data_IF_361690459834
#
_entry.id   IF_361690459834
#
_cell.length_a   1.000
_cell.length_b   1.000
_cell.length_c   1.000
_cell.angle_alpha   90.00
_cell.angle_beta   90.00
_cell.angle_gamma   90.00
#
_symmetry.space_group_name_H-M   'P 1'
#
loop_
_entity.id
_entity.type
_entity.pdbx_description
1 polymer ?
#
# COMPACT_ATOMS: atom_id res chain seq x y z
N UNK A 1 -36.53 9.88 8.08
CA UNK A 1 -36.66 10.30 6.63
C UNK A 1 -36.61 11.70 6.65
N UNK A 2 -35.24 11.77 5.76
CA UNK A 2 -34.62 11.72 4.78
C UNK A 2 -33.22 12.07 4.91
N UNK A 3 -32.30 11.35 4.59
CA UNK A 3 -31.06 12.37 4.60
C UNK A 3 -30.92 12.53 3.49
N UNK A 4 -30.81 13.60 3.52
CA UNK A 4 -30.79 14.26 2.01
C UNK A 4 -29.44 14.46 1.79
N UNK A 5 -29.02 14.18 0.47
CA UNK A 5 -27.39 14.12 0.34
C UNK A 5 -26.95 14.79 -0.49
N UNK A 6 -25.89 15.07 -0.14
CA UNK A 6 -24.50 16.55 -0.09
C UNK A 6 -24.71 16.51 -2.18
N UNK A 7 -24.47 17.57 -2.44
CA UNK A 7 -24.25 18.30 -3.84
C UNK A 7 -24.34 17.23 -4.82
N UNK A 8 -23.22 16.87 -4.38
CA UNK A 8 -22.27 15.42 -5.85
C UNK A 8 -23.02 14.25 -5.87
N UNK A 9 -23.69 13.95 -4.44
CA UNK A 9 -24.38 12.67 -4.21
C UNK A 9 -25.93 12.79 -4.72
N UNK A 10 -26.58 14.01 -4.41
CA UNK A 10 -27.46 14.33 -5.73
C UNK A 10 -27.33 14.59 -7.14
N UNK A 11 -26.59 15.55 -7.65
CA UNK A 11 -26.33 15.44 -8.60
C UNK A 11 -25.93 13.08 -9.36
N UNK A 12 -25.52 12.63 -8.97
CA UNK A 12 -24.78 11.33 -9.02
C UNK A 12 -25.76 10.60 -8.45
N UNK A 13 -26.96 10.39 -8.18
CA UNK A 13 -28.34 9.91 -7.55
C UNK A 13 -28.84 9.18 -9.19
N UNK A 14 -29.38 8.27 -8.95
CA UNK A 14 -30.20 7.42 -10.12
C UNK A 14 -31.24 8.23 -10.86
N UNK A 15 -32.29 8.52 -10.34
CA UNK A 15 -33.10 9.54 -10.96
C UNK A 15 -32.19 10.92 -11.56
N UNK A 16 -31.49 10.98 -11.31
CA UNK A 16 -30.58 12.40 -12.49
C UNK A 16 -29.44 11.87 -13.07
N UNK A 17 -29.21 11.22 -12.50
CA UNK A 17 -27.60 9.95 -13.38
C UNK A 17 -27.48 10.16 -14.85
N UNK A 18 -29.03 9.97 -15.66
CA UNK A 18 -28.84 9.83 -17.10
C UNK A 18 -29.65 11.22 -17.63
N UNK A 19 -30.13 12.01 -17.11
CA UNK A 19 -30.80 13.34 -17.18
C UNK A 19 -29.71 14.50 -17.77
N UNK A 20 -28.44 14.86 -16.50
CA UNK A 20 -27.48 15.62 -17.48
C UNK A 20 -26.35 15.07 -17.17
N UNK A 21 -25.41 15.57 -17.93
CA UNK A 21 -23.77 14.86 -18.11
C UNK A 21 -22.70 15.84 -17.35
N UNK A 22 -22.84 15.51 -16.36
CA UNK A 22 -22.12 15.54 -15.33
C UNK A 22 -20.69 16.32 -15.38
N UNK A 23 -20.99 17.17 -15.76
CA UNK A 23 -19.93 18.67 -16.81
C UNK A 23 -19.78 19.71 -15.40
N UNK A 24 -20.55 19.99 -14.60
CA UNK A 24 -20.47 20.84 -13.28
C UNK A 24 -18.90 20.33 -12.50
N UNK A 25 -19.52 18.57 -12.51
CA UNK A 25 -18.37 18.47 -11.35
C UNK A 25 -16.77 17.81 -12.40
N UNK A 26 -16.80 17.69 -13.52
CA UNK A 26 -15.70 17.44 -14.71
C UNK A 26 -14.99 18.62 -15.32
N UNK A 27 -15.81 19.57 -15.57
CA UNK A 27 -15.32 20.54 -15.99
C UNK A 27 -15.12 21.59 -15.27
N UNK A 28 -15.36 21.86 -13.57
CA UNK A 28 -15.69 23.04 -12.75
C UNK A 28 -15.41 22.54 -11.56
N UNK A 29 -14.07 21.96 -10.78
CA UNK A 29 -14.23 21.30 -9.76
C UNK A 29 -14.03 22.52 -8.49
N UNK A 30 -13.32 23.74 -8.95
CA UNK A 30 -13.51 24.47 -7.94
C UNK A 30 -14.73 25.30 -7.65
N UNK A 31 -15.42 25.01 -8.47
CA UNK A 31 -17.24 25.47 -8.30
C UNK A 31 -18.37 24.22 -7.59
N UNK A 32 -17.93 23.05 -7.82
CA UNK A 32 -17.77 22.08 -6.54
C UNK A 32 -17.48 21.74 -5.29
N UNK A 33 -16.06 22.34 -5.50
CA UNK A 33 -15.62 22.11 -3.82
C UNK A 33 -16.25 23.60 -3.13
N UNK A 34 -16.87 24.91 -3.90
CA UNK A 34 -17.01 26.03 -3.32
C UNK A 34 -18.73 25.38 -2.90
N UNK A 35 -19.47 24.84 -3.92
CA UNK A 35 -20.89 24.39 -3.28
C UNK A 35 -20.72 23.37 -1.79
N UNK A 36 -20.27 22.71 -2.11
CA UNK A 36 -19.79 21.76 -1.03
C UNK A 36 -19.24 22.01 0.27
N UNK A 37 -18.85 23.01 0.33
CA UNK A 37 -18.16 24.39 1.60
C UNK A 37 -19.29 24.83 2.04
N UNK A 38 -20.15 25.82 1.29
CA UNK A 38 -21.12 26.82 1.47
C UNK A 38 -22.72 25.67 1.95
N UNK A 39 -22.83 24.01 1.25
CA UNK A 39 -23.69 23.52 1.54
C UNK A 39 -24.71 23.44 2.75
N UNK A 40 -24.54 23.84 3.54
CA UNK A 40 -25.13 23.99 5.04
C UNK A 40 -25.28 25.33 5.43
N UNK A 41 -24.58 26.19 4.59
CA UNK A 41 -25.41 27.96 5.15
C UNK A 41 -25.97 28.13 3.61
N UNK A 42 -27.16 28.64 4.11
CA UNK A 42 -28.22 28.75 3.20
C UNK A 42 -27.76 30.03 2.62
N UNK A 43 -27.81 31.45 3.32
CA UNK A 43 -27.02 32.57 2.67
C UNK A 43 -26.18 32.28 2.19
N UNK A 44 -24.75 31.93 2.11
CA UNK A 44 -23.41 32.16 1.62
C UNK A 44 -24.17 31.10 0.04
N UNK A 45 -24.67 30.02 0.50
CA UNK A 45 -24.66 29.43 -1.10
C UNK A 45 -25.95 29.71 -1.61
N UNK A 46 -27.33 30.76 -1.55
CA UNK A 46 -27.89 31.59 -2.36
C UNK A 46 -27.31 32.69 -3.21
N UNK A 47 -26.41 33.04 -2.09
CA UNK A 47 -25.56 34.07 -2.85
C UNK A 47 -24.71 33.75 -4.06
N UNK A 48 -24.01 32.59 -3.81
CA UNK A 48 -23.07 31.88 -4.49
C UNK A 48 -23.40 31.20 -5.90
N UNK A 49 -24.89 30.67 -5.81
CA UNK A 49 -25.55 30.33 -6.62
C UNK A 49 -26.60 31.74 -7.34
N UNK A 50 -26.56 32.84 -7.04
CA UNK A 50 -26.82 33.89 -7.96
C UNK A 50 -25.38 34.77 -8.51
N UNK A 51 -24.61 34.31 -7.88
CA UNK A 51 -23.67 34.78 -9.04
C UNK A 51 -22.76 33.87 -10.00
N UNK A 52 -23.13 32.50 -9.75
CA UNK A 52 -23.17 31.42 -11.18
C UNK A 52 -24.23 31.89 -12.22
N UNK A 53 -25.67 32.30 -11.64
CA UNK A 53 -26.42 32.34 -12.69
C UNK A 53 -26.61 33.81 -13.64
N UNK A 54 -25.76 34.83 -13.11
CA UNK A 54 -25.37 36.29 -13.02
C UNK A 54 -24.33 35.94 -14.77
N UNK A 55 -25.03 36.04 -15.56
CA UNK A 55 -24.43 35.80 -16.69
C UNK A 55 -23.60 37.01 -17.58
N UNK A 56 -23.63 37.87 -16.30
CA UNK A 56 -23.07 39.48 -17.24
C UNK A 56 -22.03 39.98 -16.30
N UNK A 57 -20.99 39.72 -15.97
CA UNK A 57 -19.77 40.06 -15.97
C UNK A 57 -19.08 40.65 -17.25
N UNK A 58 -18.37 41.68 -17.77
CA UNK A 58 -17.98 41.60 -18.59
C UNK A 58 -16.58 41.18 -18.92
N UNK A 59 -16.58 40.34 -20.02
CA UNK A 59 -15.62 40.02 -20.50
C UNK A 59 -15.38 38.10 -20.01
N UNK A 60 -15.94 37.31 -19.58
CA UNK A 60 -16.20 36.16 -19.19
C UNK A 60 -17.22 35.30 -19.95
N UNK A 61 -16.94 34.32 -21.02
CA UNK A 61 -17.69 33.08 -21.45
C UNK A 61 -18.83 32.99 -20.35
N UNK A 62 -19.55 32.54 -20.81
CA UNK A 62 -20.60 32.00 -19.52
C UNK A 62 -20.23 30.73 -19.54
N UNK A 63 -20.88 29.81 -18.58
CA UNK A 63 -21.41 28.32 -18.74
C UNK A 63 -21.69 28.12 -20.19
N UNK A 64 -21.60 26.68 -20.22
CA UNK A 64 -22.14 25.76 -21.00
C UNK A 64 -23.53 25.73 -21.18
N UNK A 65 -24.44 25.73 -21.81
CA UNK A 65 -25.74 25.57 -21.28
C UNK A 65 -26.04 24.27 -20.22
N UNK A 66 -25.35 23.17 -20.91
CA UNK A 66 -25.46 22.28 -20.24
C UNK A 66 -25.23 22.36 -18.39
N UNK A 67 -24.04 23.06 -17.88
CA UNK A 67 -23.53 23.16 -16.93
C UNK A 67 -24.27 24.11 -16.43
N UNK A 68 -24.64 25.22 -17.05
CA UNK A 68 -25.93 26.09 -16.54
C UNK A 68 -27.03 25.55 -15.99
N UNK A 69 -27.81 24.39 -16.58
CA UNK A 69 -28.29 23.32 -16.39
C UNK A 69 -28.70 22.60 -15.11
N UNK A 70 -27.60 21.90 -14.83
CA UNK A 70 -26.74 21.36 -14.13
C UNK A 70 -26.61 22.23 -12.34
N UNK A 71 -26.54 23.22 -12.54
CA UNK A 71 -26.37 24.72 -11.84
C UNK A 71 -27.83 24.91 -11.07
N UNK A 72 -28.62 25.22 -12.46
CA UNK A 72 -30.09 25.54 -11.81
C UNK A 72 -30.93 24.66 -11.34
N UNK A 73 -30.76 23.14 -11.86
CA UNK A 73 -31.49 21.96 -11.05
C UNK A 73 -30.84 22.00 -9.34
N UNK A 74 -29.40 22.04 -9.36
CA UNK A 74 -29.00 22.11 -7.86
C UNK A 74 -29.49 23.22 -6.78
N UNK A 75 -29.63 24.55 -7.33
CA UNK A 75 -30.16 25.27 -6.75
C UNK A 75 -31.77 25.35 -6.24
N UNK A 76 -32.57 24.89 -7.38
CA UNK A 76 -33.62 24.47 -7.27
C UNK A 76 -34.27 23.07 -6.14
N UNK A 77 -32.98 22.49 -6.12
CA UNK A 77 -32.84 21.01 -5.16
C UNK A 77 -32.54 21.50 -4.06
N UNK A 78 -31.99 22.28 -3.60
CA UNK A 78 -31.43 22.80 -2.33
C UNK A 78 -32.94 23.47 -1.55
N UNK A 79 -33.41 24.36 -2.58
CA UNK A 79 -34.72 25.27 -2.19
C UNK A 79 -35.76 24.32 -1.64
N UNK A 80 -35.89 23.06 -2.04
CA UNK A 80 -36.60 21.96 -2.03
C UNK A 80 -36.33 21.21 -0.68
N UNK A 81 -35.20 21.18 -0.60
CA UNK A 81 -34.46 20.12 0.52
C UNK A 81 -34.41 20.81 1.80
N UNK A 82 -34.08 22.31 1.73
CA UNK A 82 -33.69 23.35 2.83
C UNK A 82 -32.38 23.37 3.07
N UNK A 83 -32.06 23.85 4.39
CA UNK A 83 -30.62 23.51 5.14
C UNK A 83 -30.67 22.45 6.08
N UNK A 84 -29.86 21.30 6.35
CA UNK A 84 -29.79 20.52 6.94
C UNK A 84 -29.27 21.04 8.37
N UNK A 85 -30.63 20.92 9.18
CA UNK A 85 -30.56 21.71 10.97
C UNK A 85 -29.49 20.41 11.26
N UNK A 86 -28.33 20.58 11.78
CA UNK A 86 -27.60 19.61 12.14
C UNK A 86 -28.43 19.43 13.49
N UNK A 87 -28.28 18.26 13.90
CA UNK A 87 -28.57 17.05 14.95
C UNK A 87 -27.22 17.21 15.95
N UNK A 88 -27.09 18.63 16.44
CA UNK A 88 -26.23 18.90 17.27
C UNK A 88 -26.11 17.95 18.93
N UNK A 89 -27.57 18.21 19.21
CA UNK A 89 -27.41 17.73 20.64
C UNK A 89 -27.53 15.94 20.02
N UNK A 90 -28.38 15.38 19.38
CA UNK A 90 -27.95 13.94 18.74
C UNK A 90 -26.48 13.91 18.67
N UNK A 91 -25.89 14.18 17.75
CA UNK A 91 -23.96 14.55 17.26
C UNK A 91 -23.42 14.28 18.62
N UNK A 92 -23.48 15.46 19.32
CA UNK A 92 -22.89 15.31 21.01
C UNK A 92 -23.07 13.64 20.97
N UNK A 93 -23.75 13.69 21.55
CA UNK A 93 -24.76 11.97 22.18
C UNK A 93 -23.49 11.25 21.65
N UNK A 94 -23.60 10.49 20.11
CA UNK A 94 -23.86 9.76 19.52
C UNK A 94 -22.37 9.51 19.37
N UNK A 95 -21.66 10.72 18.80
CA UNK A 95 -20.11 11.10 18.92
C UNK A 95 -19.45 10.86 20.25
N UNK A 96 -19.90 10.83 21.03
CA UNK A 96 -19.25 10.72 22.52
C UNK A 96 -19.32 8.83 22.55
N UNK A 97 -20.18 8.54 22.14
CA UNK A 97 -20.87 7.12 22.49
C UNK A 97 -20.37 6.07 20.77
N UNK A 98 -19.43 6.46 20.07
CA UNK A 98 -19.04 5.71 19.06
C UNK A 98 -17.46 6.47 18.74
N UNK A 99 -16.64 5.67 19.21
CA UNK A 99 -14.98 5.86 18.74
C UNK A 99 -13.98 6.58 20.22
N UNK A 100 -13.56 5.56 20.88
CA UNK A 100 -12.43 6.04 21.75
C UNK A 100 -11.06 6.57 21.11
N UNK A 101 -11.31 7.82 20.13
CA UNK A 101 -10.54 8.19 19.38
C UNK A 101 -10.50 9.96 19.65
N UNK A 102 -9.47 10.69 19.81
CA UNK A 102 -9.13 11.83 20.81
C UNK A 102 -9.05 12.87 19.97
N UNK A 103 -8.67 12.58 18.57
CA UNK A 103 -8.23 13.64 18.12
C UNK A 103 -8.98 13.79 16.36
N UNK A 104 -9.75 15.10 16.44
CA UNK A 104 -10.36 15.25 15.39
C UNK A 104 -9.49 16.65 14.24
N UNK A 105 -9.90 16.32 13.44
CA UNK A 105 -9.37 16.99 12.47
C UNK A 105 -8.09 18.36 12.41
N UNK A 106 -8.94 18.88 12.63
CA UNK A 106 -8.09 20.13 13.61
C UNK A 106 -7.38 20.16 14.45
N UNK A 107 -7.63 19.72 15.29
CA UNK A 107 -6.70 19.34 16.51
C UNK A 107 -5.37 18.36 16.20
N UNK A 108 -5.39 17.70 15.34
CA UNK A 108 -4.53 16.97 14.57
C UNK A 108 -3.66 18.00 14.36
N UNK A 109 -3.74 19.02 13.28
CA UNK A 109 -2.96 19.99 12.63
C UNK A 109 -2.73 21.26 13.89
N UNK A 110 -3.70 21.56 14.50
CA UNK A 110 -2.70 22.26 15.70
C UNK A 110 -1.70 21.93 16.52
N UNK A 111 -1.51 20.53 16.94
CA UNK A 111 -0.66 19.75 17.39
C UNK A 111 0.72 19.17 16.43
N UNK A 112 0.54 19.52 15.05
CA UNK A 112 1.39 19.77 14.11
C UNK A 112 1.75 20.67 14.06
N UNK A 113 1.35 21.48 13.93
CA UNK A 113 1.61 22.89 14.52
C UNK A 113 2.52 23.64 15.44
N UNK A 114 2.09 23.32 16.62
CA UNK A 114 2.50 23.12 18.09
C UNK A 114 4.16 22.33 17.97
N UNK A 115 4.22 21.07 17.40
CA UNK A 115 5.35 20.68 17.19
C UNK A 115 6.46 21.05 16.22
N UNK A 116 5.73 21.82 15.45
CA UNK A 116 6.57 22.53 13.97
C UNK A 116 7.09 21.66 13.12
N UNK A 117 5.98 20.90 13.19
CA UNK A 117 6.56 19.47 11.92
C UNK A 117 5.79 19.81 10.56
N UNK A 118 5.96 20.04 9.55
CA UNK A 118 5.71 20.45 8.31
C UNK A 118 4.68 19.48 7.73
N UNK A 119 3.17 19.89 7.43
CA UNK A 119 2.49 19.36 6.91
C UNK A 119 2.38 18.47 5.65
N UNK A 120 3.60 17.59 5.58
CA UNK A 120 4.05 17.36 3.97
C UNK A 120 4.41 15.82 3.82
N UNK A 121 4.08 15.11 2.63
CA UNK A 121 4.13 14.06 2.82
C UNK A 121 6.07 13.32 3.00
N UNK A 122 7.16 14.59 3.29
CA UNK A 122 8.44 14.04 3.55
C UNK A 122 8.03 14.20 5.02
N UNK A 123 7.12 15.14 5.85
CA UNK A 123 7.18 15.35 7.36
C UNK A 123 6.38 13.72 7.82
N UNK A 124 5.60 13.13 7.02
CA UNK A 124 4.77 11.95 7.01
C UNK A 124 6.10 10.51 7.37
N UNK A 125 6.06 10.68 5.85
CA UNK A 125 7.29 9.74 5.92
C UNK A 125 9.03 9.80 6.64
N UNK A 126 8.93 10.72 7.66
CA UNK A 126 10.00 10.94 8.32
C UNK A 126 9.29 10.17 9.79
N UNK A 127 8.40 10.91 9.99
CA UNK A 127 7.41 10.11 11.08
C UNK A 127 7.45 8.39 11.48
N UNK A 128 7.02 7.61 10.07
CA UNK A 128 7.01 6.24 10.07
C UNK A 128 8.11 5.78 9.84
N UNK A 129 9.04 6.57 9.32
CA UNK A 129 11.14 6.11 9.80
C UNK A 129 11.35 5.91 10.86
N UNK A 130 11.21 6.93 11.27
CA UNK A 130 11.11 7.07 13.22
C UNK A 130 10.38 6.16 13.77
N UNK A 131 9.47 5.82 13.74
CA UNK A 131 8.79 4.77 13.91
C UNK A 131 7.61 5.59 15.28
N UNK A 132 7.53 7.02 14.83
CA UNK A 132 6.51 8.08 15.80
C UNK A 132 4.99 7.40 15.49
N UNK A 133 4.68 6.62 16.56
CA UNK A 133 3.41 6.36 16.28
C UNK A 133 2.39 7.55 16.02
N UNK A 134 2.31 8.48 17.11
CA UNK A 134 1.96 9.55 17.62
C UNK A 134 1.48 10.72 16.69
N UNK A 135 2.98 11.05 15.94
CA UNK A 135 3.17 11.92 14.86
C UNK A 135 2.28 11.23 13.63
N UNK A 136 2.11 10.19 13.28
CA UNK A 136 1.97 9.19 12.58
C UNK A 136 0.15 9.30 12.51
N UNK A 137 -0.53 9.26 13.97
CA UNK A 137 -1.59 9.55 13.81
C UNK A 137 -2.31 10.72 13.47
N UNK A 138 -1.26 11.72 13.82
CA UNK A 138 -1.20 12.89 13.81
C UNK A 138 -1.84 13.46 12.26
N UNK A 139 -0.59 13.29 11.40
CA UNK A 139 -0.66 13.33 9.90
C UNK A 139 -2.16 12.41 9.49
N UNK A 140 -2.17 11.54 9.54
CA UNK A 140 -3.39 10.37 9.07
C UNK A 140 -4.81 11.27 9.34
N UNK A 141 -4.92 11.94 11.00
CA UNK A 141 -6.25 12.59 11.39
C UNK A 141 -6.26 13.74 10.81
N UNK A 142 -5.41 14.51 10.29
CA UNK A 142 -4.54 15.35 9.49
C UNK A 142 -5.03 15.64 7.68
N UNK A 143 -5.58 14.04 7.39
CA UNK A 143 -6.65 13.84 5.76
C UNK A 143 -5.59 13.48 4.98
N UNK A 144 -4.00 12.87 5.83
CA UNK A 144 -2.92 12.34 4.79
C UNK A 144 -3.27 10.96 4.81
N UNK A 145 -3.72 10.58 3.58
CA UNK A 145 -3.84 9.36 2.73
C UNK A 145 -2.92 8.46 3.45
N UNK A 146 -3.28 7.28 3.93
CA UNK A 146 -2.44 5.76 4.81
C UNK A 146 -1.82 5.20 3.13
N UNK A 147 -1.98 5.32 1.85
CA UNK A 147 -2.15 4.98 1.10
C UNK A 147 -1.17 5.77 0.20
N UNK A 148 -0.82 7.33 0.61
CA UNK A 148 0.05 8.32 -0.41
C UNK A 148 1.30 7.61 -0.37
N UNK A 149 2.14 8.59 -1.75
CA UNK A 149 2.86 7.75 -2.27
C UNK A 149 4.09 9.17 -2.23
N UNK A 150 5.52 8.58 -1.46
CA UNK A 150 6.61 9.58 -1.50
C UNK A 150 7.52 9.83 -2.68
N UNK A 151 8.07 10.79 -3.02
CA UNK A 151 8.87 10.97 -4.43
C UNK A 151 9.63 9.94 -4.68
N UNK A 152 10.09 8.36 -4.05
CA UNK A 152 10.15 7.18 -4.32
C UNK A 152 9.44 6.08 -4.50
N UNK A 153 7.75 6.88 -4.95
CA UNK A 153 6.61 5.75 -4.50
C UNK A 153 6.19 4.91 -3.59
N UNK A 154 7.10 5.52 -2.64
CA UNK A 154 6.83 4.54 -1.89
C UNK A 154 5.58 4.75 -0.39
N UNK A 155 4.89 3.71 0.18
CA UNK A 155 3.84 3.95 0.54
C UNK A 155 4.21 4.36 2.25
N UNK A 156 3.32 4.75 3.03
CA UNK A 156 4.05 4.26 4.84
C UNK A 156 4.39 2.99 5.20
N UNK A 157 3.32 2.16 4.54
CA UNK A 157 3.60 0.50 4.81
C UNK A 157 4.80 0.00 4.26
N UNK A 158 5.43 0.81 3.05
CA UNK A 158 6.82 0.46 2.77
C UNK A 158 7.74 0.53 3.34
N UNK A 159 7.50 1.94 3.94
CA UNK A 159 8.33 2.42 5.11
C UNK A 159 8.50 1.83 6.32
N UNK A 160 7.20 1.91 7.02
CA UNK A 160 6.96 0.80 8.08
C UNK A 160 8.31 -0.58 7.96
N UNK A 161 7.54 -1.23 6.74
CA UNK A 161 8.14 -2.17 6.56
C UNK A 161 9.23 -2.48 6.51
N UNK A 162 10.19 -1.45 5.73
CA UNK A 162 11.80 -1.49 4.98
C UNK A 162 12.50 -1.42 6.78
N UNK A 163 11.56 -0.58 7.51
CA UNK A 163 12.26 0.14 9.07
C UNK A 163 12.05 -0.65 10.09
N UNK A 164 11.56 -2.00 10.04
CA UNK A 164 10.52 -2.66 10.62
C UNK A 164 9.74 -2.67 12.20
N UNK A 165 9.27 -1.79 11.83
CA UNK A 165 8.25 -0.68 12.30
C UNK A 165 6.84 -1.71 12.47
N UNK A 166 7.14 -3.11 13.39
CA UNK A 166 5.56 -3.73 13.50
C UNK A 166 4.43 -3.04 13.96
N UNK A 167 4.54 -2.32 14.61
CA UNK A 167 3.82 -1.60 15.85
C UNK A 167 2.81 -0.69 14.77
N UNK A 168 3.87 0.16 14.39
CA UNK A 168 2.87 0.96 12.91
C UNK A 168 2.83 0.53 12.23
N UNK A 169 3.08 -0.92 11.61
CA UNK A 169 2.58 -1.33 10.32
C UNK A 169 1.16 -2.39 11.12
N UNK A 170 0.84 -2.86 11.79
CA UNK A 170 -0.52 -3.41 12.59
C UNK A 170 -1.47 -2.35 12.04
N UNK A 171 -1.04 -0.63 12.64
CA UNK A 171 -1.89 -0.13 12.62
C UNK A 171 -2.31 0.27 11.54
N UNK A 172 -1.20 0.99 10.60
CA UNK A 172 -1.26 1.27 9.06
C UNK A 172 -2.41 -0.16 8.28
N UNK A 173 -2.12 -1.23 8.02
CA UNK A 173 -2.91 -2.13 7.52
C UNK A 173 -4.56 -2.20 8.33
N UNK A 174 -4.66 -1.84 9.56
CA UNK A 174 -6.24 -1.75 10.12
C UNK A 174 -6.27 0.02 9.40
N UNK A 175 -5.99 0.81 9.11
CA UNK A 175 -6.70 1.90 8.55
C UNK A 175 -6.58 1.92 7.22
N UNK A 176 -6.17 0.50 6.42
CA UNK A 176 -6.68 0.25 4.88
C UNK A 176 -5.45 0.61 4.31
N UNK A 177 -4.00 0.27 4.47
CA UNK A 177 -2.57 1.16 3.95
C UNK A 177 -2.71 -0.84 3.25
N UNK A 178 -2.67 -0.89 1.88
CA UNK A 178 -2.23 -1.99 0.76
C UNK A 178 -1.16 -3.03 0.85
N UNK A 179 -1.16 -3.94 1.76
CA UNK A 179 -0.28 -5.17 1.65
C UNK A 179 0.40 -5.41 0.39
N UNK A 180 -0.50 -4.68 -0.91
CA UNK A 180 0.00 -5.29 -2.78
C UNK A 180 0.27 -3.93 -2.93
N UNK A 181 0.66 -2.25 -2.73
CA UNK A 181 1.09 -1.71 -2.98
C UNK A 181 2.06 -2.27 -3.49
N UNK A 182 2.70 -1.12 -4.61
CA UNK A 182 4.08 -1.90 -5.92
C UNK A 182 4.65 -0.31 -6.07
N UNK A 183 5.80 -0.05 -5.20
CA UNK A 183 6.91 1.00 -5.65
C UNK A 183 7.43 1.06 -7.09
N UNK A 184 8.45 1.98 -7.33
CA UNK A 184 8.90 2.39 -8.73
C UNK A 184 9.03 1.53 -9.27
N UNK A 185 9.74 0.43 -8.82
CA UNK A 185 10.32 -1.43 -8.99
C UNK A 185 9.60 -2.47 -9.17
N UNK A 186 8.20 -2.10 -8.63
CA UNK A 186 7.67 -3.30 -8.49
C UNK A 186 7.95 -3.68 -7.05
N UNK A 187 8.55 -3.43 -6.47
CA UNK A 187 8.83 -4.01 -4.72
C UNK A 187 7.53 -3.71 -3.79
N UNK A 188 6.89 -4.85 -2.82
CA UNK A 188 6.12 -4.60 -2.39
C UNK A 188 6.33 -4.22 -0.90
N UNK A 189 5.72 -4.29 -0.16
CA UNK A 189 6.07 -4.42 1.51
C UNK A 189 6.54 -5.62 1.98
N UNK A 190 6.21 -6.78 1.05
CA UNK A 190 6.65 -7.88 1.70
C UNK A 190 7.85 -8.05 1.39
N UNK A 191 8.81 -7.10 -0.49
CA UNK A 191 9.85 -7.25 -0.67
C UNK A 191 10.99 -6.98 0.54
N UNK A 192 10.72 -5.28 0.71
CA UNK A 192 11.02 -4.60 1.97
C UNK A 192 11.37 -5.18 3.24
N UNK A 193 10.39 -5.54 3.69
CA UNK A 193 10.49 -5.63 5.10
C UNK A 193 10.93 -7.14 5.28
N UNK A 194 11.40 -7.67 3.93
CA UNK A 194 12.45 -8.86 3.46
C UNK A 194 13.95 -8.83 3.91
N UNK A 195 13.96 -7.41 2.61
CA UNK A 195 15.28 -7.35 2.24
C UNK A 195 16.40 -7.24 3.49
N UNK A 196 15.03 -6.34 4.85
CA UNK A 196 16.18 -6.05 5.98
C UNK A 196 16.33 -6.60 6.71
N UNK A 197 15.19 -8.06 6.67
CA UNK A 197 15.19 -9.23 8.06
C UNK A 197 14.46 -9.13 9.17
N UNK A 198 13.39 -8.19 8.41
CA UNK A 198 12.00 -8.10 9.60
C UNK A 198 11.12 -9.35 9.75
N UNK A 199 11.47 -10.48 9.95
CA UNK A 199 10.86 -11.60 10.22
C UNK A 199 9.33 -11.10 10.89
N UNK A 200 9.27 -10.55 11.85
CA UNK A 200 7.82 -10.00 12.44
C UNK A 200 7.05 -9.25 11.23
N UNK A 201 7.52 -8.48 10.64
CA UNK A 201 6.77 -7.46 9.69
C UNK A 201 5.89 -8.45 8.41
N UNK A 202 7.37 -9.36 8.06
CA UNK A 202 6.95 -10.44 7.25
C UNK A 202 6.22 -11.27 7.39
N UNK A 203 5.99 -11.67 9.14
CA UNK A 203 4.96 -12.50 9.12
C UNK A 203 3.25 -11.87 9.16
N UNK A 204 3.22 -10.96 9.23
CA UNK A 204 2.43 -9.57 9.22
C UNK A 204 1.51 -9.90 8.60
N UNK A 205 2.75 -9.19 7.44
CA UNK A 205 2.33 -8.99 5.69
C UNK A 205 1.57 -10.40 4.76
N UNK A 206 2.09 -11.43 5.33
CA UNK A 206 1.99 -12.92 4.56
C UNK A 206 0.47 -13.12 5.49
N UNK A 207 0.32 -13.05 7.00
CA UNK A 207 -1.04 -13.33 7.68
C UNK A 207 -2.08 -12.41 7.05
N UNK A 208 -1.65 -10.73 6.88
CA UNK A 208 -2.56 -10.11 5.79
C UNK A 208 -3.11 -10.53 4.57
N UNK A 209 -2.79 -11.59 3.89
CA UNK A 209 -2.70 -11.53 2.60
C UNK A 209 -1.70 -11.16 1.24
N UNK A 210 -0.26 -10.89 2.13
CA UNK A 210 0.38 -10.22 0.84
C UNK A 210 0.92 -11.78 -0.23
N UNK A 211 0.93 -11.28 -1.40
CA UNK A 211 1.06 -12.48 -2.26
C UNK A 211 2.72 -12.46 -2.03
N UNK A 212 2.73 -14.18 -1.56
CA UNK A 212 3.86 -14.54 -1.04
C UNK A 212 5.00 -14.79 -2.07
N UNK A 213 4.42 -14.80 -3.90
CA UNK A 213 5.14 -14.79 -5.16
C UNK A 213 5.02 -13.79 -5.64
N UNK A 214 4.80 -12.57 -5.21
CA UNK A 214 4.81 -11.43 -5.49
C UNK A 214 6.30 -10.95 -6.53
N UNK A 215 6.20 -10.39 -7.61
CA UNK A 215 7.63 -10.64 -8.48
C UNK A 215 7.44 -8.63 -8.20
N UNK A 216 9.26 -8.43 -8.28
CA UNK A 216 9.15 -6.86 -8.73
C UNK A 216 9.50 -6.93 -10.61
N UNK A 217 9.73 -5.59 -11.12
CA UNK A 217 9.80 -5.54 -11.94
C UNK A 217 11.20 -6.51 -12.62
N UNK A 218 12.30 -6.55 -11.73
CA UNK A 218 13.15 -7.72 -12.07
C UNK A 218 13.00 -9.23 -11.99
N UNK A 219 11.61 -9.68 -12.15
CA UNK A 219 11.38 -10.96 -11.74
C UNK A 219 11.74 -11.61 -10.09
N UNK A 220 12.10 -10.74 -9.25
CA UNK A 220 12.90 -10.71 -8.23
C UNK A 220 11.18 -11.16 -6.72
N UNK A 221 12.00 -11.83 -6.19
CA UNK A 221 10.76 -12.33 -5.34
C UNK A 221 11.26 -11.99 -3.88
N UNK A 222 10.31 -12.16 -3.12
CA UNK A 222 10.89 -11.89 -1.77
C UNK A 222 11.48 -13.29 -1.31
N UNK A 223 11.30 -14.56 -1.57
CA UNK A 223 12.34 -15.79 -1.11
C UNK A 223 13.44 -15.40 -1.95
N UNK A 224 13.79 -14.59 -3.20
CA UNK A 224 15.30 -14.59 -3.55
C UNK A 224 15.88 -13.87 -3.00
N UNK A 225 15.18 -12.48 -2.08
CA UNK A 225 15.85 -11.56 -1.50
C UNK A 225 16.30 -11.99 -0.10
N UNK A 226 15.45 -12.59 0.62
CA UNK A 226 15.78 -13.78 1.71
C UNK A 226 16.79 -14.61 1.90
N UNK A 227 16.96 -15.11 0.54
CA UNK A 227 17.75 -16.37 0.05
C UNK A 227 19.59 -15.63 0.35
N UNK A 228 19.08 -14.52 -0.70
CA UNK A 228 20.71 -13.71 -1.11
C UNK A 228 21.36 -13.14 0.12
N UNK A 229 20.65 -12.75 1.32
CA UNK A 229 20.68 -12.62 2.54
C UNK A 229 21.09 -13.22 3.79
N UNK A 230 20.48 -14.43 3.37
CA UNK A 230 20.84 -15.48 4.40
C UNK A 230 19.41 -15.39 5.47
N UNK A 231 18.68 -14.43 5.39
CA UNK A 231 16.97 -14.36 6.41
C UNK A 231 17.01 -15.93 6.69
N UNK A 232 17.36 -16.93 6.95
CA UNK A 232 16.81 -18.34 7.28
C UNK A 232 15.27 -17.92 8.36
N UNK A 233 15.51 -17.28 8.85
CA UNK A 233 13.82 -17.35 9.88
C UNK A 233 12.70 -16.82 8.60
N UNK A 234 13.11 -15.76 7.60
CA UNK A 234 12.01 -15.19 6.57
C UNK A 234 11.99 -16.49 5.59
N UNK A 235 13.07 -17.03 5.53
CA UNK A 235 12.66 -18.41 4.33
C UNK A 235 11.96 -19.31 4.83
N UNK A 236 12.11 -19.56 5.71
CA UNK A 236 11.31 -20.71 6.57
C UNK A 236 9.84 -20.31 6.50
N UNK A 237 9.32 -18.55 7.09
CA UNK A 237 7.80 -17.94 6.92
C UNK A 237 7.56 -18.54 5.81
N UNK A 238 8.41 -17.66 4.70
CA UNK A 238 7.70 -17.88 2.62
C UNK A 238 7.42 -19.31 2.67
N UNK A 239 8.14 -20.12 3.03
CA UNK A 239 8.04 -21.93 2.51
C UNK A 239 6.68 -22.08 2.79
N UNK A 240 6.42 -21.73 4.71
CA UNK A 240 5.28 -22.08 5.49
C UNK A 240 4.14 -21.78 4.85
N UNK A 241 4.37 -20.29 3.79
CA UNK A 241 3.57 -19.67 3.04
C UNK A 241 3.44 -20.52 1.62
N UNK A 242 3.87 -21.52 0.99
CA UNK A 242 4.02 -21.68 -0.16
C UNK A 242 4.61 -21.23 -1.00
N UNK A 243 5.34 -20.56 -0.93
CA UNK A 243 6.17 -19.42 -1.77
C UNK A 243 7.22 -20.63 -2.76
N UNK A 244 7.12 -20.00 -4.02
CA UNK A 244 7.95 -21.03 -5.19
C UNK A 244 9.31 -21.02 -5.20
N UNK A 245 9.36 -22.02 -5.06
CA UNK A 245 11.38 -21.86 -4.60
C UNK A 245 11.95 -21.94 -5.98
N UNK A 246 11.45 -22.27 -6.67
CA UNK A 246 11.81 -22.31 -8.47
C UNK A 246 11.54 -20.93 -9.30
N UNK A 247 10.95 -19.96 -8.87
CA UNK A 247 11.11 -18.85 -9.23
C UNK A 247 12.16 -18.21 -9.80
N UNK A 248 12.51 -17.93 -11.50
CA UNK A 248 13.91 -17.08 -11.60
C UNK A 248 13.70 -16.19 -12.16
N UNK A 249 14.49 -15.08 -11.54
CA UNK A 249 15.11 -13.24 -11.30
C UNK A 249 15.25 -13.53 -12.77
N UNK A 250 15.22 -12.03 -12.97
CA UNK A 250 15.44 -11.85 -14.76
C UNK A 250 16.95 -11.68 -14.94
N UNK A 251 18.05 -12.06 -14.22
CA UNK A 251 19.12 -12.26 -14.59
C UNK A 251 19.64 -13.79 -14.25
N UNK A 252 18.37 -15.01 -14.47
CA UNK A 252 18.61 -16.42 -14.14
C UNK A 252 18.74 -16.60 -12.64
N UNK A 253 18.65 -15.26 -11.76
CA UNK A 253 18.97 -16.26 -10.43
C UNK A 253 18.21 -16.94 -9.61
N UNK A 254 17.76 -18.49 -9.03
CA UNK A 254 16.85 -18.86 -8.11
C UNK A 254 17.35 -18.47 -6.58
N UNK A 255 16.42 -18.44 -6.09
CA UNK A 255 16.87 -18.57 -4.52
C UNK A 255 18.24 -19.20 -4.13
N UNK A 256 17.77 -20.26 -4.73
CA UNK A 256 19.03 -21.90 -4.27
C UNK A 256 20.42 -21.03 -5.04
N UNK A 257 20.51 -20.51 -6.13
CA UNK A 257 21.59 -20.07 -6.28
C UNK A 257 22.23 -18.85 -5.40
N UNK A 258 21.54 -17.46 -5.43
CA UNK A 258 21.93 -16.77 -4.25
C UNK A 258 22.46 -17.30 -3.12
N UNK A 259 21.79 -18.33 -2.64
CA UNK A 259 22.11 -19.26 -1.47
C UNK A 259 23.27 -19.44 -1.26
N UNK A 260 23.68 -20.25 -2.73
CA UNK A 260 24.89 -20.73 -2.78
C UNK A 260 26.55 -20.17 -3.02
N UNK A 261 25.68 -18.75 -3.87
CA UNK A 261 26.60 -17.68 -3.93
C UNK A 261 27.15 -17.04 -2.93
N UNK A 262 26.30 -16.83 -1.98
CA UNK A 262 26.26 -16.18 -0.79
C UNK A 262 26.94 -17.11 0.33
N UNK A 263 27.08 -18.44 0.41
CA UNK A 263 27.60 -19.30 1.56
C UNK A 263 26.52 -19.54 2.71
N UNK A 264 25.10 -19.44 2.90
CA UNK A 264 24.15 -19.42 3.46
C UNK A 264 23.69 -20.93 3.76
N UNK A 265 24.11 -21.69 4.41
CA UNK A 265 24.69 -23.16 4.55
C UNK A 265 22.63 -22.97 4.95
N UNK A 266 22.05 -22.75 6.07
CA UNK A 266 20.92 -22.94 6.55
C UNK A 266 19.79 -22.91 5.34
N UNK A 267 19.84 -21.79 5.01
CA UNK A 267 18.67 -21.46 3.44
C UNK A 267 18.76 -22.39 2.63
N UNK A 268 20.35 -23.06 2.33
CA UNK A 268 20.39 -24.11 1.49
C UNK A 268 19.81 -24.91 1.60
N UNK A 269 20.18 -25.61 2.58
CA UNK A 269 19.20 -26.52 3.16
C UNK A 269 17.56 -26.54 3.36
N UNK A 270 17.27 -25.26 3.44
CA UNK A 270 16.02 -25.16 3.93
C UNK A 270 14.92 -25.36 2.05
N UNK A 271 15.87 -24.81 1.46
CA UNK A 271 15.73 -24.58 -0.04
C UNK A 271 15.48 -25.81 -0.59
N UNK A 272 16.25 -26.99 -0.30
CA UNK A 272 16.82 -28.57 -1.10
C UNK A 272 15.59 -28.86 -0.50
N UNK A 273 15.24 -29.04 1.35
CA UNK A 273 14.64 -30.00 1.28
C UNK A 273 13.00 -29.71 0.82
N UNK A 274 12.89 -28.14 0.44
CA UNK A 274 11.61 -27.38 0.10
C UNK A 274 11.51 -28.19 -1.65
N UNK A 275 12.37 -28.37 -1.88
CA UNK A 275 12.42 -28.76 -3.89
C UNK A 275 12.99 -28.18 -4.57
N UNK A 276 13.55 -27.44 -3.94
CA UNK A 276 14.60 -26.45 -5.43
C UNK A 276 15.58 -27.11 -6.04
N UNK A 277 15.11 -26.95 -7.55
CA UNK A 277 15.60 -27.46 -8.25
C UNK A 277 17.44 -26.93 -8.55
N UNK A 278 18.06 -28.00 -8.92
CA UNK A 278 19.49 -28.09 -9.00
C UNK A 278 20.02 -27.43 -10.54
N UNK A 279 19.50 -27.52 -10.97
CA UNK A 279 19.12 -27.42 -12.72
C UNK A 279 19.17 -25.66 -13.22
N UNK A 280 19.40 -25.27 -12.19
CA UNK A 280 19.81 -23.50 -12.75
C UNK A 280 21.08 -23.12 -13.43
N UNK A 281 20.81 -22.25 -14.45
CA UNK A 281 22.09 -21.57 -14.53
C UNK A 281 21.73 -20.31 -14.63
N UNK A 282 22.54 -19.19 -14.38
CA UNK A 282 22.56 -17.69 -14.59
C UNK A 282 22.82 -17.10 -16.03
N UNK A 283 22.30 -16.38 -16.76
CA UNK A 283 22.45 -15.51 -18.01
C UNK A 283 23.61 -16.07 -18.11
N UNK A 284 25.01 -15.65 -17.73
CA UNK A 284 26.52 -15.93 -18.00
C UNK A 284 26.59 -17.13 -18.07
N UNK A 285 25.56 -17.36 -18.21
CA UNK A 285 25.95 -19.69 -18.23
C UNK A 285 26.63 -20.46 -17.17
N UNK A 286 26.88 -19.60 -16.20
CA UNK A 286 27.41 -20.38 -15.05
C UNK A 286 26.00 -21.24 -14.03
N UNK A 287 26.58 -22.25 -13.84
CA UNK A 287 26.16 -23.35 -13.25
C UNK A 287 25.58 -22.93 -11.55
N UNK A 288 24.98 -24.09 -11.21
CA UNK A 288 24.63 -24.34 -9.60
C UNK A 288 26.26 -24.78 -9.26
N UNK A 289 26.64 -25.82 -10.06
CA UNK A 289 27.72 -26.88 -9.41
C UNK A 289 29.29 -26.11 -9.75
N UNK A 290 29.12 -25.16 -10.52
CA UNK A 290 30.50 -23.75 -10.45
C UNK A 290 30.37 -22.63 -9.50
N UNK A 291 29.29 -22.21 -8.96
CA UNK A 291 28.84 -21.84 -7.93
C UNK A 291 29.63 -22.45 -6.53
N UNK A 292 29.42 -23.77 -6.36
CA UNK A 292 29.20 -24.54 -5.27
C UNK A 292 30.49 -24.72 -5.04
N UNK A 293 31.29 -24.82 -6.47
CA UNK A 293 33.02 -25.23 -6.30
C UNK A 293 33.89 -24.00 -5.91
N UNK A 294 33.53 -22.84 -6.15
CA UNK A 294 34.33 -21.82 -5.59
C UNK A 294 34.03 -20.98 -4.22
N UNK A 295 32.52 -22.05 -3.50
CA UNK A 295 32.73 -21.70 -2.76
C UNK A 295 33.57 -22.09 -1.14
N UNK A 296 33.79 -21.19 0.10
CA UNK A 296 34.69 -21.80 0.54
C UNK A 296 34.70 -22.56 1.92
N UNK A 297 33.30 -23.04 1.87
CA UNK A 297 32.61 -23.74 2.81
C UNK A 297 32.63 -25.40 2.10
N UNK A 298 33.65 -26.25 2.64
CA UNK A 298 33.32 -27.85 1.95
C UNK A 298 31.75 -28.20 2.22
N UNK A 299 31.29 -27.80 3.26
CA UNK A 299 29.60 -28.66 3.28
C UNK A 299 28.78 -28.35 1.98
N UNK A 300 28.89 -27.13 1.86
CA UNK A 300 27.97 -26.58 0.60
C UNK A 300 28.16 -27.39 -0.93
N UNK A 301 29.64 -27.24 -0.81
CA UNK A 301 29.96 -28.28 -2.10
C UNK A 301 29.60 -29.73 -1.78
N UNK A 302 29.68 -30.34 -1.30
CA UNK A 302 29.38 -31.47 -0.88
C UNK A 302 27.38 -31.96 -1.30
N UNK A 303 26.97 -31.09 -0.19
CA UNK A 303 25.78 -31.17 0.21
C UNK A 303 24.69 -30.19 -1.63
N UNK A 304 25.57 -29.28 -2.45
CA UNK A 304 25.12 -29.37 -3.81
C UNK A 304 25.47 -30.53 -4.93
N UNK A 305 26.72 -31.22 -4.75
CA UNK A 305 26.56 -32.47 -5.37
C UNK A 305 26.51 -33.24 -5.09
N UNK A 306 25.50 -33.90 -3.79
CA UNK A 306 25.03 -34.88 -3.58
C UNK A 306 23.73 -34.43 -3.80
N UNK A 307 22.98 -33.11 -3.90
CA UNK A 307 21.43 -32.77 -3.95
C UNK A 307 21.51 -32.77 -6.07
N UNK A 308 22.58 -32.03 -6.93
CA UNK A 308 22.49 -32.88 -8.29
C UNK A 308 22.48 -34.31 -8.57
N UNK A 309 23.36 -34.89 -8.04
CA UNK A 309 23.05 -36.63 -8.07
C UNK A 309 21.77 -37.15 -7.88
N UNK A 310 21.28 -36.60 -7.04
CA UNK A 310 20.25 -37.17 -6.44
C UNK A 310 18.41 -37.05 -7.38
N UNK A 311 18.89 -34.96 -7.64
CA UNK A 311 17.74 -35.12 -9.03
C UNK A 311 18.18 -35.47 -10.41
N UNK A 312 19.56 -35.90 -10.71
CA UNK A 312 19.77 -36.74 -11.82
C UNK A 312 19.49 -38.25 -11.54
N UNK A 313 18.87 -38.67 -10.60
CA UNK A 313 19.06 -39.73 -10.33
C UNK A 313 17.61 -40.31 -9.95
N UNK A 314 16.47 -39.06 -10.36
CA UNK A 314 15.33 -39.17 -10.35
C UNK A 314 14.72 -39.25 -8.88
N UNK A 315 15.55 -39.00 -7.81
CA UNK A 315 15.21 -39.37 -6.27
C UNK A 315 14.47 -38.04 -5.73
N UNK A 316 13.47 -38.27 -4.85
CA UNK A 316 12.97 -37.06 -4.22
C UNK A 316 13.98 -36.69 -3.26
N UNK A 317 13.94 -34.88 -2.54
CA UNK A 317 14.78 -34.34 -1.72
C UNK A 317 14.91 -34.90 -0.37
N UNK A 318 16.74 -35.34 -0.62
CA UNK A 318 16.56 -36.30 1.23
C UNK A 318 15.83 -35.31 2.18
N UNK A 319 15.00 -35.95 2.70
CA UNK A 319 14.79 -35.64 4.60
C UNK A 319 16.06 -35.19 5.38
N UNK A 320 16.09 -34.82 6.40
CA UNK A 320 17.64 -34.13 7.09
C UNK A 320 18.17 -35.05 7.84
N UNK A 321 17.64 -36.32 7.94
CA UNK A 321 18.19 -37.87 8.71
C UNK A 321 18.22 -38.18 7.65
N UNK A 322 18.16 -38.54 6.45
CA UNK A 322 18.51 -40.34 5.64
C UNK A 322 19.97 -40.01 5.55
N UNK A 323 20.92 -41.16 5.75
CA UNK A 323 21.73 -41.55 6.18
C UNK A 323 22.53 -41.84 5.22
N UNK A 324 23.90 -41.38 4.80
CA UNK A 324 24.30 -40.79 3.31
C UNK A 324 24.71 -42.23 2.88
N UNK A 325 25.09 -42.92 1.68
CA UNK A 325 25.21 -44.20 0.94
C UNK A 325 26.47 -44.46 1.04
#
# INVERSE_FOLDING_TARGET
>A
MVNSPKPLAFLLSSAFADKYPHKLAAGFPHVMHRLEEYWNDADALTEYFSELMVSKRPGRRGFPPEVGAEILTLSLAYDRIGPIKPAEQERASVRNALTDDVWGYERAIAELERLNIPRTMAGFARAVEAGDEHVCRLFLHAGFDVNARDTREWTPLMIASFNGRETLAIELIKLGASVHAQDADGYTPLHWGTFNGHAKVVQLLLRKGAEVNAVSRANITALVQAAARGHAAIVQLLLQHRANVNITARDGSTALLKAVANGHWQVINMLLDAGASTKVTMQNGITLAAIAAHSRDPRIRERIAIAIRMERAGHAPLAGDDPLP
#
